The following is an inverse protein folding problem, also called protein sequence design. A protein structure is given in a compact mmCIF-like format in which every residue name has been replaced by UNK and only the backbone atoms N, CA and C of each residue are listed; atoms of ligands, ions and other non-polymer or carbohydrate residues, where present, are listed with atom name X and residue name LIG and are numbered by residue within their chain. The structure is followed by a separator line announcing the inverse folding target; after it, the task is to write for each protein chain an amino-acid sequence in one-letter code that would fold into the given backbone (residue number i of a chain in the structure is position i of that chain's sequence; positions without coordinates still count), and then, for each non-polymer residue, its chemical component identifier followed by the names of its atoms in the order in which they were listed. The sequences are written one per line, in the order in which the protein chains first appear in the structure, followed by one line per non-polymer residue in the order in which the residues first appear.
data_IF_293425657538
#
_entry.id   IF_293425657538
#
_cell.length_a   1.000
_cell.length_b   1.000
_cell.length_c   1.000
_cell.angle_alpha   90.00
_cell.angle_beta   90.00
_cell.angle_gamma   90.00
#
_symmetry.space_group_name_H-M   'P 1'
#
loop_
_entity.id
_entity.type
_entity.pdbx_description
1 polymer ?
#
# COMPACT_ATOMS: atom_id res chain seq x y z
N UNK A 1 -15.29 10.99 -0.47
CA UNK A 1 -15.37 9.66 0.37
C UNK A 1 -14.25 8.84 -0.81
N UNK A 2 -13.50 7.93 0.01
CA UNK A 2 -12.66 7.05 -0.51
C UNK A 2 -13.04 5.72 0.02
N UNK A 3 -12.91 4.65 -0.94
CA UNK A 3 -13.33 3.59 -0.21
C UNK A 3 -11.68 2.41 -0.51
N UNK A 4 -11.08 2.08 0.25
CA UNK A 4 -10.04 0.67 0.62
C UNK A 4 -10.39 -0.20 0.35
N UNK A 5 -10.14 -1.07 -0.02
CA UNK A 5 -9.84 -2.40 -0.09
C UNK A 5 -8.84 -3.53 -0.25
N UNK A 6 -8.75 -4.11 0.94
CA UNK A 6 -7.16 -5.01 1.13
C UNK A 6 -8.09 -6.41 2.03
N UNK A 7 -7.10 -7.36 1.80
CA UNK A 7 -6.84 -8.51 2.19
C UNK A 7 -8.10 -9.53 1.49
N UNK A 8 -9.44 -9.79 2.50
CA UNK A 8 -10.25 -10.59 2.32
C UNK A 8 -11.37 -9.54 1.46
N UNK A 9 -11.31 -8.48 1.08
CA UNK A 9 -12.06 -7.77 0.11
C UNK A 9 -11.14 -7.94 -1.18
N UNK A 10 -9.67 -8.21 -1.35
CA UNK A 10 -8.99 -8.45 -2.53
C UNK A 10 -9.26 -9.45 -2.83
N UNK A 11 -9.78 -10.87 -1.89
CA UNK A 11 -9.73 -12.17 -2.54
C UNK A 11 -11.40 -12.12 -2.93
N UNK A 12 -11.90 -11.40 -2.38
CA UNK A 12 -13.72 -11.65 -2.70
C UNK A 12 -13.84 -10.57 -4.52
N UNK A 13 -12.95 -9.40 -4.66
CA UNK A 13 -13.20 -8.56 -5.56
C UNK A 13 -12.51 -9.97 -6.92
N UNK A 14 -11.66 -10.53 -6.25
CA UNK A 14 -10.52 -11.71 -7.67
C UNK A 14 -12.26 -12.42 -7.62
N UNK A 15 -13.11 -12.87 -7.09
CA UNK A 15 -14.19 -13.90 -7.50
C UNK A 15 -15.60 -13.42 -8.31
N UNK A 16 -15.26 -11.51 -8.64
CA UNK A 16 -16.69 -10.73 -8.82
C UNK A 16 -15.98 -10.37 -10.25
N UNK A 17 -17.00 -9.53 -11.01
CA UNK A 17 -16.65 -9.11 -12.40
C UNK A 17 -16.20 -7.76 -11.85
N UNK A 18 -14.33 -7.60 -12.27
CA UNK A 18 -14.47 -6.49 -11.48
C UNK A 18 -14.26 -4.91 -12.33
N UNK A 19 -15.44 -5.30 -13.44
CA UNK A 19 -16.08 -3.89 -14.04
C UNK A 19 -16.83 -3.18 -12.83
N UNK A 20 -17.01 -3.81 -11.89
CA UNK A 20 -17.95 -3.58 -10.61
C UNK A 20 -17.10 -1.90 -10.57
N UNK A 21 -15.83 -2.09 -10.45
CA UNK A 21 -14.66 -0.97 -9.76
C UNK A 21 -15.21 0.42 -10.97
N UNK A 22 -15.65 0.18 -12.29
CA UNK A 22 -15.63 1.24 -13.26
C UNK A 22 -16.98 1.91 -13.63
N UNK A 23 -18.29 1.01 -11.66
CA UNK A 23 -19.29 1.97 -11.95
C UNK A 23 -18.93 2.38 -10.85
N UNK A 24 -18.23 2.49 -10.09
CA UNK A 24 -17.54 2.90 -8.57
C UNK A 24 -17.91 4.89 -8.37
N UNK A 25 -18.87 5.09 -7.57
CA UNK A 25 -19.18 6.65 -7.27
C UNK A 25 -17.81 7.10 -6.34
N UNK A 26 -16.69 6.59 -5.78
CA UNK A 26 -15.61 7.13 -5.09
C UNK A 26 -14.44 6.54 -5.66
N UNK A 27 -13.45 7.43 -5.25
CA UNK A 27 -11.96 6.97 -5.60
C UNK A 27 -11.75 5.26 -4.81
N UNK A 28 -11.46 4.53 -5.72
CA UNK A 28 -10.96 3.08 -4.50
C UNK A 28 -9.47 3.12 -4.71
N UNK A 29 -8.96 2.35 -3.57
CA UNK A 29 -7.56 2.34 -3.75
C UNK A 29 -7.68 0.48 -3.23
N UNK A 30 -6.53 0.10 -3.66
CA UNK A 30 -6.39 -1.48 -3.86
C UNK A 30 -5.24 -1.04 -2.84
N UNK A 31 -4.96 -2.39 -2.30
CA UNK A 31 -3.57 -2.72 -1.56
C UNK A 31 -2.84 -3.92 -1.54
N UNK A 32 -3.10 -4.74 -2.86
CA UNK A 32 -2.59 -6.40 -2.82
C UNK A 32 -1.20 -6.07 -2.74
N UNK A 33 -0.74 -7.60 -1.82
CA UNK A 33 0.45 -7.96 -1.72
C UNK A 33 0.36 -8.95 -3.48
N UNK A 34 1.82 -9.38 -3.94
CA UNK A 34 1.86 -9.92 -5.36
C UNK A 34 0.64 -11.11 -5.28
N UNK A 35 0.81 -12.14 -4.56
CA UNK A 35 -0.13 -13.44 -5.03
C UNK A 35 -1.77 -12.51 -4.90
N UNK A 36 -1.96 -12.00 -3.89
CA UNK A 36 -3.53 -11.33 -4.08
C UNK A 36 -3.58 -10.33 -5.66
N UNK A 37 -2.73 -10.16 -5.61
CA UNK A 37 -2.73 -9.41 -7.25
C UNK A 37 -2.88 -10.56 -8.76
N UNK A 38 -1.91 -11.71 -8.44
CA UNK A 38 -1.97 -12.77 -9.04
C UNK A 38 -3.68 -13.19 -9.31
N UNK A 39 -4.32 -13.04 -8.08
CA UNK A 39 -5.75 -13.62 -8.24
C UNK A 39 -6.84 -12.72 -8.98
N UNK A 40 -6.08 -11.45 -8.72
CA UNK A 40 -7.31 -10.23 -9.43
C UNK A 40 -6.60 -9.96 -10.86
N UNK A 41 -5.36 -10.20 -11.14
CA UNK A 41 -5.05 -10.00 -12.99
C UNK A 41 -5.23 -11.59 -13.92
N UNK A 42 -5.09 -12.77 -12.71
CA UNK A 42 -5.12 -13.56 -13.59
C UNK A 42 -3.31 -13.83 -14.47
N UNK A 43 -2.84 -13.06 -14.01
CA UNK A 43 -1.34 -12.89 -14.29
C UNK A 43 -0.18 -13.84 -13.20
N UNK A 44 0.42 -14.73 -13.78
CA UNK A 44 1.52 -15.42 -12.60
C UNK A 44 2.45 -14.34 -12.09
N UNK A 45 2.48 -14.83 -10.94
CA UNK A 45 3.77 -14.10 -10.04
C UNK A 45 5.02 -13.56 -10.82
N UNK A 46 5.28 -14.71 -11.48
CA UNK A 46 6.81 -14.91 -12.37
C UNK A 46 6.59 -13.40 -13.69
N UNK A 47 5.34 -13.16 -14.30
CA UNK A 47 5.01 -12.46 -15.17
C UNK A 47 4.97 -11.03 -14.53
N UNK A 48 4.47 -10.73 -13.14
CA UNK A 48 4.14 -9.77 -12.69
C UNK A 48 5.37 -9.46 -12.25
N UNK A 49 6.26 -9.93 -11.92
CA UNK A 49 7.82 -9.77 -11.60
C UNK A 49 8.72 -8.70 -12.49
N UNK A 50 8.70 -9.73 -13.76
CA UNK A 50 9.38 -9.16 -15.11
C UNK A 50 9.10 -8.18 -15.41
N UNK A 51 7.80 -7.16 -15.30
CA UNK A 51 7.56 -6.22 -15.43
C UNK A 51 5.99 -5.08 -14.39
N UNK A 52 6.91 -5.27 -13.10
CA UNK A 52 6.05 -5.06 -12.34
C UNK A 52 4.79 -3.34 -12.65
N UNK A 53 5.59 -2.64 -12.69
CA UNK A 53 5.53 -1.66 -12.87
C UNK A 53 4.25 -1.23 -13.96
N UNK A 54 4.57 -1.45 -15.29
CA UNK A 54 3.69 -1.36 -16.34
C UNK A 54 2.62 -2.51 -16.26
N UNK A 55 2.63 -3.69 -15.36
CA UNK A 55 1.43 -4.35 -14.77
C UNK A 55 0.62 -3.79 -14.12
N UNK A 56 0.79 -2.94 -13.28
CA UNK A 56 -0.01 -2.25 -12.14
C UNK A 56 -0.22 -1.17 -12.58
N UNK A 57 0.31 -0.12 -13.58
CA UNK A 57 -0.27 0.82 -14.24
C UNK A 57 -1.63 0.64 -15.25
N UNK A 58 -1.21 -0.36 -15.87
CA UNK A 58 -2.41 -0.64 -16.97
C UNK A 58 -3.48 -1.41 -16.28
N UNK A 59 -3.43 -2.13 -14.59
CA UNK A 59 -4.62 -2.46 -13.76
C UNK A 59 -5.19 -1.28 -13.82
N UNK A 60 -4.32 -0.28 -13.17
CA UNK A 60 -5.14 0.82 -12.30
C UNK A 60 -5.88 1.82 -13.66
N UNK A 61 -5.28 1.98 -14.49
CA UNK A 61 -5.83 2.79 -15.44
C UNK A 61 -7.05 1.91 -16.34
N UNK A 62 -7.14 0.80 -16.17
CA UNK A 62 -8.39 0.17 -16.82
C UNK A 62 -10.05 0.26 -15.77
N UNK A 63 -8.76 -0.33 -14.61
CA UNK A 63 -10.31 -0.06 -13.63
C UNK A 63 -10.19 1.44 -12.79
N UNK A 64 -9.80 2.03 -13.04
CA UNK A 64 -9.64 3.84 -12.97
C UNK A 64 -10.02 3.45 -11.31
N UNK A 65 -8.57 2.69 -11.07
CA UNK A 65 -8.42 2.80 -9.40
C UNK A 65 -7.19 3.42 -8.86
N UNK A 66 -6.55 3.57 -7.62
CA UNK A 66 -5.31 3.67 -7.21
C UNK A 66 -4.94 2.14 -6.68
N UNK A 67 -3.88 1.72 -7.39
CA UNK A 67 -3.30 0.63 -6.88
C UNK A 67 -1.94 0.65 -6.17
N UNK A 68 -1.95 0.07 -4.90
CA UNK A 68 -0.70 0.05 -4.02
C UNK A 68 -0.39 -0.99 -4.25
N UNK A 69 1.18 -1.57 -4.73
CA UNK A 69 1.29 -3.60 -5.30
C UNK A 69 2.60 -3.23 -4.41
N UNK A 70 2.11 -4.13 -3.20
CA UNK A 70 3.18 -4.60 -1.93
C UNK A 70 4.30 -5.32 -2.32
N UNK A 71 5.27 -5.13 -2.18
CA UNK A 71 6.25 -5.59 -1.80
C UNK A 71 7.51 -5.50 -1.59
N UNK A 72 9.15 -5.98 -1.66
CA UNK A 72 10.11 -5.28 -0.92
C UNK A 72 10.03 -3.69 -1.43
N UNK A 73 9.95 -3.69 -3.32
CA UNK A 73 9.71 -2.40 -3.27
C UNK A 73 8.29 -2.11 -3.33
N UNK A 74 7.33 -1.30 -3.28
CA UNK A 74 6.06 -0.87 -3.40
C UNK A 74 5.79 0.00 -4.39
N UNK A 75 5.33 -0.67 -5.13
CA UNK A 75 4.37 0.60 -6.44
C UNK A 75 2.65 1.01 -6.08
N UNK A 76 3.22 2.19 -6.06
CA UNK A 76 1.63 3.37 -5.82
C UNK A 76 1.64 4.05 -7.58
N UNK A 77 -0.12 3.22 -8.18
CA UNK A 77 -0.21 4.29 -9.38
C UNK A 77 -1.82 4.55 -9.64
N UNK A 78 -2.23 5.35 -10.26
CA UNK A 78 -3.50 5.89 -10.40
C UNK A 78 -3.64 5.19 -12.17
N UNK A 79 -2.32 4.90 -12.95
CA UNK A 79 -2.52 4.17 -14.55
C UNK A 79 -1.80 5.02 -14.91
N UNK A 80 -1.59 6.48 -14.41
CA UNK A 80 -1.09 7.65 -15.48
C UNK A 80 0.28 8.33 -14.16
N UNK A 81 0.25 8.43 -13.39
CA UNK A 81 1.66 8.58 -12.39
C UNK A 81 1.66 7.01 -11.42
N UNK A 82 3.07 6.96 -11.59
CA UNK A 82 3.59 5.77 -10.72
C UNK A 82 4.66 6.35 -9.26
N UNK A 83 4.71 6.26 -8.66
CA UNK A 83 5.54 6.22 -7.62
C UNK A 83 6.15 5.12 -7.16
N UNK A 84 7.34 4.76 -6.75
CA UNK A 84 8.01 4.13 -6.02
C UNK A 84 8.21 4.22 -4.49
N UNK A 85 8.11 3.17 -3.89
CA UNK A 85 8.08 3.40 -2.42
C UNK A 85 9.19 2.16 -2.13
N UNK A 86 10.38 2.52 -1.58
CA UNK A 86 11.68 2.00 -0.88
C UNK A 86 11.72 1.80 0.47
N UNK A 87 11.03 2.65 1.33
CA UNK A 87 10.75 2.68 2.38
C UNK A 87 10.34 1.15 3.21
N UNK A 88 10.68 0.47 4.26
CA UNK A 88 10.73 -0.29 4.93
C UNK A 88 11.18 -1.04 5.42
N UNK A 89 11.38 -2.61 5.71
CA UNK A 89 12.42 -3.60 6.85
C UNK A 89 11.70 -4.69 6.56
N UNK A 90 12.54 -5.65 6.83
CA UNK A 90 12.52 -7.29 7.06
C UNK A 90 11.12 -7.10 8.03
N UNK A 91 11.42 -6.90 9.50
CA UNK A 91 10.57 -6.92 10.46
C UNK A 91 9.05 -6.47 10.23
N UNK A 92 9.25 -5.67 9.30
CA UNK A 92 7.23 -5.52 8.77
C UNK A 92 6.54 -7.16 8.03
N UNK A 93 7.48 -7.89 8.15
CA UNK A 93 6.81 -9.22 7.44
C UNK A 93 6.14 -9.64 8.46
N UNK A 94 5.37 -9.33 9.25
CA UNK A 94 4.72 -9.56 10.38
C UNK A 94 3.47 -9.46 10.26
N UNK A 95 2.18 -10.90 10.99
CA UNK A 95 0.92 -9.94 10.73
C UNK A 95 0.41 -9.18 11.38
N UNK A 96 -0.88 -8.36 10.75
CA UNK A 96 -1.12 -6.81 10.88
C UNK A 96 -0.71 -5.87 10.60
N UNK A 97 0.74 -5.72 9.73
CA UNK A 97 1.75 -4.80 9.40
C UNK A 97 0.81 -4.04 7.93
N UNK A 98 -0.65 -5.07 7.35
CA UNK A 98 -0.91 -4.64 6.37
C UNK A 98 -1.90 -4.07 6.80
N UNK A 99 -2.68 -4.06 8.14
CA UNK A 99 -4.01 -3.32 8.93
C UNK A 99 -3.31 -2.27 9.09
N UNK A 100 -2.24 -1.89 9.57
CA UNK A 100 -1.27 -0.70 9.79
C UNK A 100 -1.84 -0.04 8.94
N UNK A 101 -0.68 -0.34 7.51
CA UNK A 101 -1.00 0.36 6.32
C UNK A 101 -2.09 1.02 6.00
N UNK A 102 -3.23 0.03 5.66
CA UNK A 102 -4.39 0.69 5.34
C UNK A 102 -5.34 1.48 6.57
N UNK A 103 -4.69 1.74 7.75
CA UNK A 103 -5.26 2.19 8.76
C UNK A 103 -4.70 3.61 8.29
N UNK A 104 -3.13 3.88 8.18
CA UNK A 104 -2.43 5.08 7.59
C UNK A 104 -2.92 5.48 6.68
N UNK A 105 -3.04 4.85 5.25
CA UNK A 105 -3.43 5.17 4.53
C UNK A 105 -5.43 5.65 4.62
N UNK A 106 -5.69 5.66 5.54
CA UNK A 106 -6.99 6.00 5.55
C UNK A 106 -7.26 7.01 6.33
N UNK A 107 -6.63 7.01 7.49
CA UNK A 107 -6.34 8.30 7.67
C UNK A 107 -5.63 9.66 7.47
N UNK A 108 -4.91 9.08 6.35
CA UNK A 108 -4.47 10.46 5.34
C UNK A 108 -5.47 10.37 4.28
N UNK A 109 -6.16 9.76 3.80
CA UNK A 109 -7.18 10.14 2.93
C UNK A 109 -8.83 10.56 3.71
N UNK A 110 -8.59 10.35 4.76
CA UNK A 110 -9.80 11.45 6.06
C UNK A 110 -9.53 12.77 5.81
N UNK A 111 -8.87 13.32 5.73
CA UNK A 111 -8.35 14.67 5.51
C UNK A 111 -7.51 15.19 3.84
N UNK A 112 -6.85 14.60 3.14
CA UNK A 112 -7.11 14.33 1.53
C UNK A 112 -7.63 14.14 0.85
N UNK A 113 -7.40 14.40 -0.40
CA UNK A 113 -7.76 14.07 -1.80
C UNK A 113 -7.32 12.74 -1.53
N UNK A 114 -8.07 11.49 -1.82
CA UNK A 114 -7.24 9.99 -2.52
C UNK A 114 -7.02 10.41 -3.68
N UNK A 115 -5.61 10.15 -4.10
CA UNK A 115 -4.88 10.45 -5.62
C UNK A 115 -3.81 9.36 -4.88
N UNK A 116 -3.14 8.78 -5.94
CA UNK A 116 -1.58 8.13 -6.11
C UNK A 116 -1.08 8.42 -5.27
N UNK A 117 -0.50 9.85 -5.04
CA UNK A 117 0.81 10.32 -4.22
C UNK A 117 0.20 10.33 -2.91
N UNK A 118 -1.01 10.98 -2.43
CA UNK A 118 -1.60 10.63 -0.58
C UNK A 118 -1.11 9.66 -0.24
N UNK A 119 -1.89 8.30 -1.35
CA UNK A 119 -1.31 6.80 -0.81
C UNK A 119 0.16 6.47 -0.74
N UNK A 120 1.15 7.18 -1.84
CA UNK A 120 2.68 7.12 -1.90
C UNK A 120 3.10 7.29 -0.66
N UNK A 121 2.67 9.09 0.04
CA UNK A 121 2.92 9.46 0.81
C UNK A 121 3.13 8.43 2.71
N UNK A 122 1.01 7.78 2.45
CA UNK A 122 1.23 7.06 3.21
C UNK A 122 1.81 5.90 3.29
N UNK A 123 2.15 5.09 2.39
CA UNK A 123 3.17 3.85 2.42
C UNK A 123 4.73 4.17 2.72
N UNK A 124 5.27 5.36 2.49
CA UNK A 124 6.26 5.61 2.93
C UNK A 124 6.46 6.29 4.62
N UNK A 125 5.56 6.99 4.74
CA UNK A 125 5.23 7.21 6.50
C UNK A 125 5.70 5.68 7.34
N UNK A 126 4.42 4.84 6.71
CA UNK A 126 4.26 3.57 7.45
C UNK A 126 5.63 2.86 7.09
N UNK A 127 6.58 2.97 6.36
CA UNK A 127 7.93 1.97 5.72
C UNK A 127 9.00 2.93 7.02
N UNK A 128 8.93 3.99 7.00
CA UNK A 128 9.66 4.86 7.70
C UNK A 128 9.40 4.64 9.33
N UNK A 129 8.28 4.11 9.35
CA UNK A 129 7.84 4.27 11.16
C UNK A 129 8.84 2.85 11.52
N UNK A 130 8.26 1.66 10.15
CA UNK A 130 8.74 0.24 10.30
C UNK A 130 10.40 0.25 10.54
N UNK A 131 10.80 1.33 10.23
CA UNK A 131 12.53 1.24 10.30
C UNK A 131 13.36 1.59 11.29
N UNK A 132 11.98 2.33 12.41
CA UNK A 132 12.76 3.19 13.15
C UNK A 132 12.09 1.52 14.01
N UNK A 133 10.93 1.31 14.18
CA UNK A 133 10.70 0.23 14.84
C UNK A 133 11.38 -1.04 15.06
N UNK A 134 11.86 -1.28 14.13
CA UNK A 134 12.80 -2.38 14.24
C UNK A 134 14.14 -2.18 14.73
N UNK A 135 14.41 -0.61 14.75
CA UNK A 135 15.78 -0.05 15.33
C UNK A 135 15.92 -0.54 16.98
N UNK A 136 14.51 -0.07 17.09
CA UNK A 136 14.46 -0.56 18.57
C UNK A 136 13.89 -1.77 18.80
N UNK A 137 13.60 -2.53 18.18
CA UNK A 137 12.79 -3.92 18.56
C UNK A 137 13.27 -5.10 18.00
N UNK A 138 14.33 -5.07 17.34
CA UNK A 138 15.41 -6.01 16.16
C UNK A 138 14.23 -6.19 14.84
N UNK A 139 14.28 -6.66 13.77
CA UNK A 139 13.51 -7.23 12.97
C UNK A 139 12.82 -8.63 13.60
N UNK A 140 13.14 -9.46 14.29
CA UNK A 140 12.57 -10.87 15.04
C UNK A 140 11.31 -10.39 16.32
N UNK A 141 12.01 -9.06 16.89
CA UNK A 141 10.97 -9.01 17.79
C UNK A 141 9.68 -7.84 17.20
N UNK A 142 10.10 -7.55 16.30
CA UNK A 142 9.20 -6.22 16.33
C UNK A 142 7.61 -7.00 15.74
N UNK A 143 6.65 -6.20 16.28
CA UNK A 143 4.94 -6.33 15.92
C UNK A 143 4.87 -4.94 15.16
N UNK A 144 3.86 -5.49 14.57
CA UNK A 144 2.93 -4.34 13.57
C UNK A 144 2.47 -2.91 14.77
N UNK A 145 2.27 -3.62 15.71
CA UNK A 145 1.71 -2.06 16.90
C UNK A 145 2.80 -1.46 16.93
N UNK A 146 3.98 -1.48 16.78
CA UNK A 146 5.32 -0.95 17.12
C UNK A 146 5.47 -0.11 15.81
N UNK A 147 5.00 -0.44 15.11
CA UNK A 147 5.29 0.79 13.63
C UNK A 147 4.24 1.32 13.99
N UNK A 148 2.74 1.38 14.28
CA UNK A 148 2.21 2.42 14.82
C UNK A 148 2.81 3.56 16.18
N UNK A 149 3.37 2.91 17.29
CA UNK A 149 3.84 3.58 18.25
C UNK A 149 5.40 4.41 17.68
N UNK A 150 5.71 4.00 16.40
CA UNK A 150 6.68 4.70 15.86
C UNK A 150 6.10 6.17 15.06
N UNK A 151 5.23 5.90 14.71
CA UNK A 151 4.24 6.71 13.30
C UNK A 151 4.87 8.69 14.05
N UNK A 152 4.77 9.48 14.95
CA UNK A 152 5.11 10.32 15.52
C UNK A 152 6.31 10.76 15.07
N UNK A 153 7.31 10.00 15.52
CA UNK A 153 8.39 9.88 15.15
C UNK A 153 9.22 10.22 13.27
N UNK A 154 8.40 8.95 12.78
CA UNK A 154 8.48 9.05 11.13
C UNK A 154 8.14 10.55 10.93
N UNK A 155 6.86 11.09 11.15
CA UNK A 155 6.29 12.47 10.79
C UNK A 155 7.10 13.64 11.38
N UNK A 156 8.05 13.26 12.26
CA UNK A 156 9.05 14.67 12.71
C UNK A 156 10.39 14.92 11.71
N UNK A 157 10.74 13.31 11.13
CA UNK A 157 11.98 12.81 10.19
C UNK A 157 11.26 13.56 8.89
N UNK A 158 10.13 13.64 8.65
CA UNK A 158 9.67 13.62 7.22
C UNK A 158 9.57 15.32 7.27
N UNK A 159 9.07 15.93 8.18
CA UNK A 159 8.89 17.43 8.79
C UNK A 159 10.42 18.14 8.64
N UNK A 160 11.34 17.29 8.65
CA UNK A 160 12.89 17.85 9.18
C UNK A 160 12.99 18.37 10.76
N UNK A 161 11.80 17.57 11.21
CA UNK A 161 11.58 18.63 12.99
C UNK A 161 13.26 17.64 13.57
N UNK A 162 14.36 18.76 14.06
CA UNK A 162 15.34 18.04 14.77
C UNK A 162 14.95 17.41 16.08
N UNK A 163 15.50 16.09 16.37
CA UNK A 163 15.49 15.34 17.26
C UNK A 163 15.71 16.92 18.80
#
# INVERSE_FOLDING_TARGET
KSLLIDADGLNTLALMNKDILLNSKCKVVLTPHLKEFERLTGISIEKIKEDREKIAMDFARKYHVILLLKGEITIVTDGDKCYIVESGCPGMATAGSGDVLSGVISGILGYNEANAFNVAAAAMLTGIAGQIAQEKYTDICMKASDTIECLPEAIKIIRGEKK
#
